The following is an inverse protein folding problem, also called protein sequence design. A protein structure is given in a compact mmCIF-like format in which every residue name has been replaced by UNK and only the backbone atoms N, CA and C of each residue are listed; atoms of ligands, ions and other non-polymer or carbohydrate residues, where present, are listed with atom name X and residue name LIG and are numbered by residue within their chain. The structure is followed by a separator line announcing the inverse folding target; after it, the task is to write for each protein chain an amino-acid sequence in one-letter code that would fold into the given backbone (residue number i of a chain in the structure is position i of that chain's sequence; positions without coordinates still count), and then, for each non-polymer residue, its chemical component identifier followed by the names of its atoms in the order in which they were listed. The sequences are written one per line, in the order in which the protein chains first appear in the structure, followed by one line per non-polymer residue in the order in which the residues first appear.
data_IF_668562740124
#
_entry.id   IF_668562740124
#
_cell.length_a   1.000
_cell.length_b   1.000
_cell.length_c   1.000
_cell.angle_alpha   90.00
_cell.angle_beta   90.00
_cell.angle_gamma   90.00
#
_symmetry.space_group_name_H-M   'P 1'
#
loop_
_entity.id
_entity.type
_entity.pdbx_description
1 polymer ?
#
# COMPACT_ATOMS: atom_id res chain seq x y z
N UNK A 1 -4.23 7.47 5.06
CA UNK A 1 -2.90 6.25 4.59
C UNK A 1 -2.66 5.58 3.86
N UNK A 2 -4.45 5.23 3.03
CA UNK A 2 -4.40 4.70 1.77
C UNK A 2 -3.32 5.80 0.59
N UNK A 3 -4.26 6.95 0.49
CA UNK A 3 -3.80 7.56 -0.23
C UNK A 3 -1.79 7.99 -0.46
N UNK A 4 -0.87 7.20 0.91
CA UNK A 4 0.19 7.07 0.70
C UNK A 4 0.31 6.16 0.04
N UNK A 5 -0.49 4.86 0.25
CA UNK A 5 0.42 3.45 -0.42
C UNK A 5 0.15 3.84 -1.72
N UNK A 6 -0.78 4.36 -2.13
CA UNK A 6 -1.21 4.45 -3.65
C UNK A 6 -0.31 5.27 -4.41
N UNK A 7 0.34 6.42 -3.93
CA UNK A 7 1.64 7.05 -4.38
C UNK A 7 2.81 6.84 -4.24
N UNK A 8 2.92 6.46 -2.94
CA UNK A 8 4.17 4.85 -3.05
C UNK A 8 4.50 3.70 -3.98
N UNK A 9 3.28 3.88 -4.42
CA UNK A 9 3.09 2.31 -5.54
C UNK A 9 3.31 3.46 -6.80
N UNK A 10 2.69 4.57 -7.08
CA UNK A 10 2.79 4.95 -8.72
C UNK A 10 4.16 5.02 -8.30
N UNK A 11 4.97 5.97 -7.78
CA UNK A 11 6.25 6.55 -7.42
C UNK A 11 7.16 5.70 -7.73
N UNK A 12 6.71 4.26 -7.47
CA UNK A 12 7.66 3.00 -7.52
C UNK A 12 7.33 2.50 -9.11
N UNK A 13 6.40 2.83 -9.61
CA UNK A 13 6.76 2.53 -11.00
C UNK A 13 5.77 0.92 -11.23
N UNK A 14 4.86 1.03 -10.27
CA UNK A 14 4.09 -0.34 -10.16
C UNK A 14 2.65 0.15 -10.71
N UNK A 15 2.11 -0.85 -11.50
CA UNK A 15 0.71 -0.68 -11.70
C UNK A 15 0.08 -1.63 -10.49
N UNK A 16 -1.12 -1.92 -10.53
CA UNK A 16 -1.95 -2.39 -9.19
C UNK A 16 -1.73 -3.76 -9.43
N UNK A 17 -1.93 -4.62 -10.90
CA UNK A 17 -1.73 -5.55 -10.60
C UNK A 17 0.12 -6.66 -10.92
N UNK A 18 1.04 -5.32 -11.47
CA UNK A 18 2.01 -5.83 -10.53
C UNK A 18 2.46 -6.05 -9.31
N UNK A 19 1.53 -4.68 -8.14
CA UNK A 19 1.52 -4.94 -7.22
C UNK A 19 0.67 -6.44 -6.53
N UNK A 20 -0.15 -6.72 -7.21
CA UNK A 20 -0.75 -7.93 -7.14
C UNK A 20 0.13 -9.11 -7.26
N UNK A 21 0.93 -9.13 -7.99
CA UNK A 21 1.63 -10.74 -8.57
C UNK A 21 3.17 -10.37 -7.13
N UNK A 22 3.35 -9.12 -6.71
CA UNK A 22 4.31 -9.12 -5.70
C UNK A 22 3.96 -9.66 -4.50
N UNK A 23 2.77 -10.07 -4.42
CA UNK A 23 1.99 -10.19 -2.75
C UNK A 23 1.33 -11.76 -3.10
N UNK A 24 1.40 -11.96 -4.39
CA UNK A 24 0.95 -13.46 -3.95
C UNK A 24 -0.80 -13.20 -4.45
N UNK A 25 -1.40 -12.18 -4.64
CA UNK A 25 -2.64 -12.00 -4.56
C UNK A 25 -3.11 -11.34 -6.48
N UNK A 26 -4.53 -11.18 -6.17
CA UNK A 26 -5.36 -10.73 -7.55
C UNK A 26 -5.31 -9.02 -8.09
N UNK A 27 -4.93 -8.53 -8.83
CA UNK A 27 -5.52 -7.12 -8.62
C UNK A 27 -6.65 -6.55 -8.17
N UNK A 28 -7.87 -6.89 -8.00
CA UNK A 28 -8.87 -6.98 -7.27
C UNK A 28 -8.40 -6.81 -5.95
N UNK A 29 -7.53 -7.58 -5.48
CA UNK A 29 -7.29 -6.79 -4.03
C UNK A 29 -6.56 -5.90 -3.88
N UNK A 30 -5.74 -5.11 -4.45
CA UNK A 30 -5.27 -3.91 -4.37
C UNK A 30 -6.30 -3.21 -4.91
N UNK A 31 -7.24 -3.23 -5.84
CA UNK A 31 -8.08 -2.31 -6.19
C UNK A 31 -9.01 -2.10 -4.75
N UNK A 32 -9.62 -3.13 -4.53
CA UNK A 32 -10.60 -2.94 -3.13
C UNK A 32 -9.35 -2.21 -2.32
N UNK A 33 -8.22 -2.66 -1.78
CA UNK A 33 -7.79 -1.65 -0.89
C UNK A 33 -7.61 -0.52 -1.15
N UNK A 34 -7.30 -0.08 -2.14
CA UNK A 34 -6.92 1.43 -3.33
C UNK A 34 -8.07 2.43 -3.00
N UNK A 35 -9.61 1.68 -3.39
CA UNK A 35 -10.84 2.08 -2.60
C UNK A 35 -11.36 2.35 -1.80
N UNK A 36 -10.63 1.93 -0.37
CA UNK A 36 -11.01 1.86 0.99
C UNK A 36 -11.82 0.48 0.93
N UNK A 37 -12.23 -0.16 -0.24
CA UNK A 37 -13.69 -1.17 0.19
C UNK A 37 -12.72 -1.98 1.21
N UNK A 38 -11.46 -2.20 1.05
CA UNK A 38 -10.98 -3.29 2.07
C UNK A 38 -9.24 -3.03 2.79
N UNK A 39 -9.94 -3.00 4.33
CA UNK A 39 -8.94 -2.63 5.27
C UNK A 39 -7.72 -3.97 4.86
N UNK A 40 -6.28 -3.35 5.57
CA UNK A 40 -5.34 -3.73 5.83
C UNK A 40 -5.27 -4.26 6.90
N UNK A 41 -4.76 -5.39 7.66
CA UNK A 41 -4.27 -5.55 9.05
C UNK A 41 -2.91 -5.03 8.78
N UNK A 42 -2.10 -5.37 10.08
CA UNK A 42 -1.18 -4.76 10.34
C UNK A 42 -0.08 -5.60 9.50
N UNK A 43 0.29 -7.03 9.56
CA UNK A 43 0.85 -7.69 8.61
C UNK A 43 0.59 -7.35 7.42
N UNK A 44 -0.78 -7.37 6.32
CA UNK A 44 -0.68 -7.30 5.10
C UNK A 44 -0.35 -5.91 4.89
N UNK A 45 -0.39 -4.76 5.62
CA UNK A 45 0.40 -3.37 5.43
C UNK A 45 1.38 -3.18 5.24
N UNK A 46 2.22 -4.09 6.59
CA UNK A 46 4.07 -4.65 5.89
C UNK A 46 4.42 -5.10 5.06
N UNK A 47 3.50 -6.14 4.40
CA UNK A 47 3.61 -7.03 3.17
C UNK A 47 3.46 -5.90 2.08
N UNK A 48 2.18 -4.98 1.93
CA UNK A 48 2.18 -3.95 0.81
C UNK A 48 3.27 -3.13 0.91
N UNK A 49 3.57 -2.57 1.78
CA UNK A 49 4.79 -1.59 1.87
C UNK A 49 6.49 -2.53 1.35
N UNK A 50 6.49 -3.07 2.18
CA UNK A 50 7.47 -4.48 1.92
C UNK A 50 7.58 -4.75 -0.04
N UNK A 51 6.27 -4.74 -0.46
CA UNK A 51 6.49 -5.55 -1.97
C UNK A 51 6.58 -3.85 -2.55
N UNK A 52 6.05 -2.71 -2.43
CA UNK A 52 6.13 -1.74 -3.34
C UNK A 52 8.21 -1.22 -3.18
N UNK A 53 8.64 -1.73 -1.97
CA UNK A 53 9.89 -1.03 -1.60
C UNK A 53 10.04 -0.25 -0.95
N UNK A 54 9.19 0.29 -0.14
CA UNK A 54 8.94 1.34 0.78
C UNK A 54 9.22 1.02 2.25
N UNK A 55 9.82 1.63 3.26
CA UNK A 55 9.57 1.38 4.83
C UNK A 55 8.26 1.77 5.49
N UNK A 56 7.68 0.41 6.23
CA UNK A 56 6.25 0.68 6.34
C UNK A 56 6.62 1.83 7.68
N UNK A 57 7.45 2.11 8.41
CA UNK A 57 7.88 3.22 9.31
C UNK A 57 7.47 4.91 8.52
N UNK A 58 7.95 4.57 7.47
CA UNK A 58 8.12 6.11 7.00
C UNK A 58 6.50 6.38 6.62
N UNK A 59 5.84 5.36 6.49
CA UNK A 59 4.26 5.71 5.81
C UNK A 59 3.43 6.40 6.83
N UNK A 60 3.83 5.31 7.96
CA UNK A 60 3.06 5.30 9.65
C UNK A 60 3.70 6.87 9.88
N UNK A 61 4.69 7.28 9.90
CA UNK A 61 5.49 8.62 10.26
C UNK A 61 4.81 10.02 9.54
N UNK A 62 4.41 9.55 8.31
CA UNK A 62 4.13 10.30 7.52
C UNK A 62 2.46 10.80 7.92
N UNK A 63 1.83 10.02 7.95
CA UNK A 63 0.56 9.91 8.61
C UNK A 63 0.28 10.62 9.37
N UNK A 64 1.06 10.38 10.62
CA UNK A 64 1.01 10.93 11.68
C UNK A 64 1.38 12.72 11.96
N UNK A 65 2.28 12.86 11.17
CA UNK A 65 2.24 14.36 10.66
C UNK A 65 1.01 15.10 10.06
N UNK A 66 0.35 14.02 9.67
CA UNK A 66 -0.30 14.95 8.92
C UNK A 66 -1.91 14.84 9.55
N UNK A 67 -2.23 14.42 10.43
CA UNK A 67 -2.91 13.99 11.31
C UNK A 67 -3.28 15.10 12.53
N UNK A 68 -2.81 16.48 12.40
CA UNK A 68 -2.80 17.28 13.32
C UNK A 68 -3.76 18.76 13.20
#
# INVERSE_FOLDING_TARGET
MIELLVQARKDAGLTQVELGKRLGQRQTFVSKVELGERRLDVAEFVAVSRAIGIDPHAIIRTAEADTH
#
